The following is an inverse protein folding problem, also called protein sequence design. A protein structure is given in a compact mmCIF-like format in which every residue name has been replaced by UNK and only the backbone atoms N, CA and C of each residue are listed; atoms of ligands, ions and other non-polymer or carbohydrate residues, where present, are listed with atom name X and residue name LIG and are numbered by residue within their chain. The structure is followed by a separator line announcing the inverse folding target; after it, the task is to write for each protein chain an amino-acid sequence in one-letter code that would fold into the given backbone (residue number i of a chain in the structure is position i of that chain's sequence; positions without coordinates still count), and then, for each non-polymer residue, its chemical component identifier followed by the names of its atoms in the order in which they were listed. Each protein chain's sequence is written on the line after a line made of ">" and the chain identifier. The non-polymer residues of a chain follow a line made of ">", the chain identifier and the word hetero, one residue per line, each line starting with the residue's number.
data_IF_308048670660
#
_entry.id   IF_308048670660
#
_cell.length_a   1.000
_cell.length_b   1.000
_cell.length_c   1.000
_cell.angle_alpha   90.00
_cell.angle_beta   90.00
_cell.angle_gamma   90.00
#
_symmetry.space_group_name_H-M   'P 1'
#
loop_
_entity.id
_entity.type
_entity.pdbx_description
1 polymer ?
#
# COMPACT_ATOMS: atom_id res chain seq x y z
N UNK A 1 -66.13 -6.02 20.66
CA UNK A 1 -65.31 -4.96 21.02
C UNK A 1 -63.76 -5.77 21.66
N UNK A 2 -63.75 -7.06 22.23
CA UNK A 2 -62.83 -7.70 22.82
C UNK A 2 -61.86 -8.29 21.46
N UNK A 3 -62.48 -8.87 20.55
CA UNK A 3 -61.94 -9.32 18.96
C UNK A 3 -61.07 -8.78 18.57
N UNK A 4 -60.92 -7.25 18.47
CA UNK A 4 -60.45 -6.25 17.30
C UNK A 4 -59.43 -5.90 17.81
N UNK A 5 -59.02 -5.76 19.68
CA UNK A 5 -58.31 -5.40 20.51
C UNK A 5 -57.02 -6.64 20.31
N UNK A 6 -57.14 -7.59 20.26
CA UNK A 6 -56.29 -9.28 19.90
C UNK A 6 -55.87 -8.85 18.82
N UNK A 7 -56.00 -8.66 17.79
CA UNK A 7 -56.27 -8.78 16.52
C UNK A 7 -55.04 -7.80 16.24
N UNK A 8 -55.11 -6.11 16.70
CA UNK A 8 -54.52 -5.09 16.72
C UNK A 8 -53.40 -5.29 17.62
N UNK A 9 -53.27 -5.85 18.56
CA UNK A 9 -51.77 -6.71 19.27
C UNK A 9 -51.18 -7.39 18.36
N UNK A 10 -51.55 -8.40 18.21
CA UNK A 10 -50.87 -9.25 17.38
C UNK A 10 -50.15 -8.42 16.33
N UNK A 11 -50.84 -7.88 15.08
CA UNK A 11 -50.24 -6.92 14.36
C UNK A 11 -48.92 -5.98 14.73
N UNK A 12 -49.10 -5.85 15.85
CA UNK A 12 -48.01 -4.76 16.79
C UNK A 12 -46.86 -5.44 16.81
N UNK A 13 -47.22 -6.74 17.42
CA UNK A 13 -45.86 -7.79 17.98
C UNK A 13 -45.47 -8.06 16.60
N UNK A 14 -46.38 -8.34 15.58
CA UNK A 14 -45.13 -8.82 14.44
C UNK A 14 -44.66 -8.01 13.48
N UNK A 15 -45.06 -6.71 13.64
CA UNK A 15 -43.79 -5.35 12.97
C UNK A 15 -43.13 -5.16 14.02
N UNK A 16 -42.85 -5.22 15.71
CA UNK A 16 -41.73 -5.12 15.96
C UNK A 16 -40.81 -6.49 15.97
N UNK A 17 -40.84 -7.51 15.69
CA UNK A 17 -40.38 -8.52 15.43
C UNK A 17 -39.82 -8.59 14.08
N UNK A 18 -40.02 -7.95 12.67
CA UNK A 18 -39.52 -7.80 11.75
C UNK A 18 -37.69 -6.27 11.58
N UNK A 19 -38.27 -5.78 12.70
CA UNK A 19 -37.22 -4.96 13.40
C UNK A 19 -35.99 -5.49 13.38
N UNK A 20 -35.85 -7.02 13.98
CA UNK A 20 -34.60 -7.22 14.48
C UNK A 20 -33.19 -7.87 13.93
N UNK A 21 -33.58 -8.59 12.61
CA UNK A 21 -32.68 -8.98 11.80
C UNK A 21 -31.97 -8.22 10.49
N UNK A 22 -31.45 -6.77 11.46
CA UNK A 22 -30.29 -6.26 10.27
C UNK A 22 -28.96 -5.84 11.41
N UNK A 23 -28.53 -7.21 11.69
CA UNK A 23 -27.09 -6.63 11.76
C UNK A 23 -26.48 -8.83 11.73
N UNK A 24 -26.27 -8.18 10.21
CA UNK A 24 -25.32 -8.92 9.80
C UNK A 24 -23.93 -8.14 8.71
N UNK A 25 -23.87 -7.60 9.79
CA UNK A 25 -22.56 -6.49 9.49
C UNK A 25 -21.73 -8.04 9.51
N UNK A 26 -21.60 -8.29 8.21
CA UNK A 26 -20.17 -9.59 7.81
C UNK A 26 -19.20 -9.09 8.14
N UNK A 27 -18.24 -9.42 9.31
CA UNK A 27 -16.60 -8.31 9.29
C UNK A 27 -15.94 -9.14 8.45
N UNK A 28 -16.12 -8.29 7.35
CA UNK A 28 -14.88 -8.21 6.35
C UNK A 28 -13.63 -8.61 7.16
N UNK A 29 -12.92 -9.69 7.44
CA UNK A 29 -11.95 -10.27 7.67
C UNK A 29 -10.66 -8.70 8.14
N UNK A 30 -10.34 -8.52 9.32
CA UNK A 30 -9.82 -7.44 9.58
C UNK A 30 -8.55 -7.87 9.22
N UNK A 31 -8.25 -7.05 7.78
CA UNK A 31 -6.73 -7.39 7.32
C UNK A 31 -6.10 -6.90 8.65
N UNK A 32 -4.93 -7.28 9.02
CA UNK A 32 -4.60 -6.83 10.12
C UNK A 32 -3.39 -5.91 9.91
N UNK A 33 -2.82 -5.58 8.65
CA UNK A 33 -1.85 -4.91 8.17
C UNK A 33 -2.27 -3.25 8.32
N UNK A 34 -1.33 -2.11 8.52
CA UNK A 34 -1.73 -1.18 9.21
C UNK A 34 -1.65 -0.17 8.08
N UNK A 35 -1.14 -0.87 6.76
CA UNK A 35 -1.06 0.08 5.52
C UNK A 35 -1.28 -0.79 4.09
N UNK A 36 -2.20 -0.27 2.98
CA UNK A 36 -1.76 -0.78 1.60
C UNK A 36 -0.78 0.33 1.13
N UNK A 37 -0.02 0.13 0.18
CA UNK A 37 0.92 0.91 -0.43
C UNK A 37 0.20 0.67 -2.16
N UNK A 38 -0.21 1.98 -2.73
CA UNK A 38 -0.21 1.86 -3.76
C UNK A 38 0.49 2.33 -5.24
N UNK A 39 1.23 1.95 -5.51
CA UNK A 39 2.52 2.58 -6.87
C UNK A 39 1.69 2.35 -8.39
N UNK A 40 1.83 4.08 -8.56
CA UNK A 40 1.34 4.67 -9.61
C UNK A 40 2.58 4.95 -10.69
N UNK A 41 2.55 3.94 -11.59
CA UNK A 41 3.96 3.57 -12.55
C UNK A 41 3.62 4.61 -13.49
N UNK A 42 2.63 5.30 -13.96
CA UNK A 42 2.70 6.23 -15.05
C UNK A 42 2.78 7.69 -14.07
N UNK A 43 2.25 7.88 -12.62
CA UNK A 43 2.70 9.34 -12.22
C UNK A 43 3.73 9.40 -11.43
N UNK A 44 4.83 7.93 -11.62
CA UNK A 44 5.46 7.30 -10.59
C UNK A 44 5.51 8.17 -8.98
N UNK A 45 4.62 7.73 -8.44
CA UNK A 45 4.26 8.17 -7.39
C UNK A 45 3.61 7.24 -6.69
N UNK A 46 4.26 7.16 -5.24
CA UNK A 46 3.62 6.16 -4.14
C UNK A 46 2.98 6.54 -3.07
N UNK A 47 1.24 5.92 -3.50
CA UNK A 47 0.28 6.71 -1.88
C UNK A 47 0.43 5.34 -1.16
N UNK A 48 0.67 5.36 0.24
CA UNK A 48 0.47 4.75 1.50
C UNK A 48 -1.37 5.48 1.75
N UNK A 49 -1.94 4.14 1.88
CA UNK A 49 -3.36 3.97 2.72
C UNK A 49 -3.87 3.49 3.61
N UNK A 50 -4.10 4.16 4.77
CA UNK A 50 -5.18 3.37 6.17
C UNK A 50 -6.57 3.32 5.51
N UNK A 51 -7.09 2.70 6.85
CA UNK A 51 -7.90 1.70 7.19
C UNK A 51 -8.74 2.79 7.36
N UNK A 52 -10.65 2.80 6.73
CA UNK A 52 -11.13 3.88 7.00
C UNK A 52 -12.04 2.93 8.27
N UNK A 53 -12.97 3.67 8.38
CA UNK A 53 -14.42 3.21 9.62
C UNK A 53 -14.40 1.32 9.09
N UNK A 54 -14.74 1.28 7.95
CA UNK A 54 -15.29 0.23 7.57
C UNK A 54 -14.16 -0.93 7.29
N UNK A 55 -13.09 -0.26 7.34
CA UNK A 55 -11.95 -1.34 7.70
C UNK A 55 -11.45 -1.38 5.98
N UNK A 56 -11.70 -0.46 4.95
CA UNK A 56 -11.14 -0.27 3.44
C UNK A 56 -10.04 0.45 3.39
N UNK A 57 -9.05 0.44 3.14
CA UNK A 57 -7.80 1.28 2.50
C UNK A 57 -7.88 2.14 1.51
N UNK A 58 -8.55 3.18 2.21
CA UNK A 58 -9.17 4.93 1.48
C UNK A 58 -8.87 5.80 1.75
N UNK A 59 -8.13 6.11 2.81
CA UNK A 59 -7.46 7.31 3.83
C UNK A 59 -6.16 7.27 3.48
N UNK A 60 -6.21 8.31 2.47
CA UNK A 60 -4.57 8.75 2.03
C UNK A 60 -3.28 8.69 3.53
N UNK A 61 -2.62 8.30 4.05
CA UNK A 61 -2.03 8.59 4.98
C UNK A 61 -0.56 9.24 4.28
N UNK A 62 0.24 8.87 3.51
CA UNK A 62 1.42 9.52 3.16
C UNK A 62 1.78 9.22 1.19
N UNK A 63 1.77 10.49 0.63
CA UNK A 63 2.63 10.45 -0.74
C UNK A 63 4.27 10.50 -0.71
N UNK A 64 4.39 9.71 -1.99
CA UNK A 64 6.27 9.46 -2.30
C UNK A 64 6.08 10.21 -3.46
N UNK A 65 7.30 11.00 -3.85
CA UNK A 65 7.65 10.70 -5.11
C UNK A 65 8.77 9.54 -5.49
N UNK A 66 8.57 8.75 -6.46
CA UNK A 66 9.37 7.38 -6.80
C UNK A 66 10.09 7.46 -8.36
N UNK A 67 10.53 7.06 -8.57
CA UNK A 67 11.33 6.34 -10.35
C UNK A 67 10.91 4.51 -10.68
N UNK A 68 10.04 4.60 -11.32
CA UNK A 68 9.71 3.51 -11.60
C UNK A 68 10.47 2.62 -12.81
N UNK A 69 10.29 1.57 -13.52
CA UNK A 69 11.15 0.59 -14.16
C UNK A 69 11.33 1.31 -15.78
N UNK A 70 12.12 1.49 -16.28
CA UNK A 70 12.52 2.15 -17.74
C UNK A 70 12.11 0.98 -18.89
N UNK A 71 11.54 1.57 -19.56
CA UNK A 71 11.08 0.73 -21.43
C UNK A 71 12.24 -0.58 -21.22
N UNK A 72 11.72 -1.63 -21.03
CA UNK A 72 11.58 -3.12 -21.47
C UNK A 72 12.00 -3.72 -19.81
N UNK A 73 12.02 -2.85 -19.10
CA UNK A 73 12.61 -3.16 -17.51
C UNK A 73 11.27 -3.03 -16.74
N UNK A 74 9.71 -3.07 -16.80
CA UNK A 74 8.76 -2.48 -16.09
C UNK A 74 8.61 -2.85 -14.87
N UNK A 75 8.02 -2.01 -13.74
CA UNK A 75 8.09 -2.45 -12.81
C UNK A 75 6.83 -3.19 -12.99
N UNK A 76 6.58 -4.22 -11.93
CA UNK A 76 5.77 -5.74 -12.53
C UNK A 76 4.45 -5.21 -11.74
N UNK A 77 3.05 -5.34 -12.34
CA UNK A 77 1.61 -4.83 -12.03
C UNK A 77 1.26 -6.35 -11.55
N UNK A 78 0.29 -5.90 -10.45
CA UNK A 78 -0.31 -6.73 -9.80
C UNK A 78 -0.44 -6.79 -8.16
N UNK A 79 -0.54 -7.25 -7.22
CA UNK A 79 -0.76 -7.27 -5.60
C UNK A 79 -0.08 -7.98 -5.29
N UNK A 80 1.20 -7.82 -4.21
CA UNK A 80 1.97 -7.91 -3.78
C UNK A 80 1.76 -7.74 -2.32
N UNK A 81 2.82 -8.94 -1.25
CA UNK A 81 2.72 -8.47 0.01
C UNK A 81 4.37 -7.64 0.15
N UNK A 82 4.42 -6.98 0.76
CA UNK A 82 6.01 -6.13 1.14
C UNK A 82 6.05 -7.51 2.31
N UNK A 83 7.37 -7.96 1.99
CA UNK A 83 8.17 -8.93 2.83
C UNK A 83 9.18 -8.31 4.06
N UNK A 84 9.29 -9.47 4.67
CA UNK A 84 9.84 -9.01 6.13
C UNK A 84 11.37 -8.82 5.82
N UNK A 85 11.78 -9.07 4.17
CA UNK A 85 13.35 -9.47 3.70
C UNK A 85 13.61 -7.76 3.71
N UNK A 86 14.27 -7.26 4.48
CA UNK A 86 14.86 -5.66 4.46
C UNK A 86 16.39 -5.61 4.75
N UNK A 87 16.88 -4.86 3.97
CA UNK A 87 18.54 -4.66 3.97
C UNK A 87 18.74 -2.99 4.36
N UNK A 88 19.34 -2.84 5.25
CA UNK A 88 19.88 -1.41 5.42
C UNK A 88 21.22 -1.10 3.28
N UNK A 89 21.26 -1.82 3.51
CA UNK A 89 22.62 -1.75 1.81
C UNK A 89 22.58 -2.77 1.61
N UNK A 90 22.00 -2.62 -0.02
CA UNK A 90 21.96 -3.99 -0.89
C UNK A 90 22.51 -3.25 -2.15
N UNK A 91 23.62 -4.20 -2.62
CA UNK A 91 24.32 -4.30 -3.64
C UNK A 91 23.20 -4.49 -4.85
N UNK A 92 23.09 -3.61 -6.07
CA UNK A 92 22.12 -4.11 -6.80
C UNK A 92 22.82 -4.60 -8.51
N UNK A 93 22.22 -5.70 -9.21
CA UNK A 93 22.61 -5.78 -10.38
C UNK A 93 23.37 -4.73 -11.47
N UNK A 94 23.15 -3.85 -11.32
CA UNK A 94 23.76 -2.63 -11.91
C UNK A 94 25.08 -2.54 -11.30
N UNK A 95 25.53 -2.88 -10.06
CA UNK A 95 26.92 -2.81 -9.37
C UNK A 95 26.83 -1.62 -8.56
N UNK A 96 25.20 -0.74 -8.22
CA UNK A 96 25.12 -0.08 -7.28
C UNK A 96 24.88 -0.21 -6.14
N UNK A 97 24.57 0.54 -5.21
CA UNK A 97 24.02 -0.18 -3.90
C UNK A 97 22.63 1.46 -3.91
N UNK A 98 21.33 0.25 -3.53
CA UNK A 98 20.16 0.93 -2.88
C UNK A 98 20.44 0.79 -1.30
N UNK A 99 20.14 1.63 -0.35
CA UNK A 99 19.93 1.90 1.06
C UNK A 99 18.33 1.52 1.03
N UNK A 100 17.79 1.02 2.27
CA UNK A 100 16.67 1.02 2.79
C UNK A 100 15.95 -0.20 2.20
N UNK A 101 16.32 -1.56 1.46
CA UNK A 101 15.90 -2.14 0.69
C UNK A 101 14.75 -3.08 1.29
N UNK A 102 13.52 -2.74 0.85
CA UNK A 102 12.21 -3.57 1.28
C UNK A 102 11.86 -4.56 0.27
N UNK A 103 11.83 -5.88 0.28
CA UNK A 103 11.40 -6.57 -1.32
C UNK A 103 9.94 -6.65 -0.92
N UNK A 104 9.32 -6.57 -1.94
CA UNK A 104 8.08 -7.05 -2.23
C UNK A 104 7.32 -8.33 -3.43
N UNK A 105 8.15 -8.49 -4.54
CA UNK A 105 8.03 -9.40 -5.31
C UNK A 105 9.31 -9.48 -6.22
N UNK A 106 9.78 -11.17 -5.86
CA UNK A 106 11.13 -11.58 -6.60
C UNK A 106 12.18 -10.67 -6.40
N UNK A 107 12.84 -10.42 -7.05
CA UNK A 107 14.30 -9.43 -7.35
C UNK A 107 13.78 -7.84 -7.14
N UNK A 108 12.33 -7.28 -7.15
CA UNK A 108 11.76 -6.08 -7.37
C UNK A 108 11.52 -5.29 -5.92
N UNK A 109 12.45 -4.45 -5.68
CA UNK A 109 12.40 -4.07 -4.39
C UNK A 109 11.80 -2.57 -3.88
N UNK A 110 11.49 -2.10 -3.26
CA UNK A 110 11.27 -0.63 -2.55
C UNK A 110 12.86 -0.13 -2.05
N UNK A 111 13.41 0.47 -2.47
CA UNK A 111 14.63 0.96 -2.28
C UNK A 111 14.96 2.66 -2.12
N UNK A 112 16.14 3.43 -1.66
CA UNK A 112 16.54 4.71 -2.17
C UNK A 112 16.86 4.58 -3.56
N UNK A 113 17.28 5.88 -3.60
CA UNK A 113 18.08 6.18 -4.80
C UNK A 113 19.22 5.49 -5.25
N UNK A 114 20.48 5.43 -5.99
CA UNK A 114 21.68 4.94 -6.42
C UNK A 114 22.45 5.57 -5.56
N UNK A 115 23.59 4.93 -4.70
CA UNK A 115 24.65 4.98 -4.65
C UNK A 115 25.97 4.39 -5.16
N UNK A 116 27.07 4.77 -5.38
CA UNK A 116 28.49 4.25 -5.80
C UNK A 116 28.75 2.95 -5.02
N UNK A 117 28.55 3.23 -3.41
CA UNK A 117 29.45 2.23 -2.46
C UNK A 117 28.60 2.34 -1.12
N UNK A 118 28.47 1.81 0.20
CA UNK A 118 26.94 1.63 0.80
C UNK A 118 27.68 2.78 1.90
N UNK A 119 27.74 4.51 1.88
CA UNK A 119 28.36 5.31 2.11
C UNK A 119 27.26 6.36 1.68
N UNK A 120 26.57 7.32 2.65
CA UNK A 120 25.62 8.42 2.55
C UNK A 120 26.31 9.47 1.44
N UNK A 121 27.64 9.40 1.46
CA UNK A 121 28.40 10.79 0.86
C UNK A 121 28.26 10.06 -0.51
N UNK A 122 28.23 8.90 -0.92
CA UNK A 122 28.58 8.54 -2.47
C UNK A 122 27.28 8.49 -3.27
N UNK A 123 26.12 9.32 -2.98
CA UNK A 123 25.13 9.28 -3.52
C UNK A 123 25.08 9.66 -4.97
N UNK A 124 23.97 9.23 -6.00
CA UNK A 124 24.36 9.88 -7.44
C UNK A 124 23.45 10.68 -7.44
N UNK A 125 23.64 11.95 -7.43
CA UNK A 125 22.85 13.20 -7.65
C UNK A 125 21.94 12.62 -9.01
N UNK A 126 22.38 12.44 -10.35
CA UNK A 126 21.51 12.45 -11.38
C UNK A 126 20.36 11.18 -11.18
N UNK A 127 20.71 10.05 -9.91
CA UNK A 127 19.76 9.27 -9.98
C UNK A 127 18.82 9.86 -8.76
N UNK A 128 18.94 10.71 -8.38
CA UNK A 128 17.94 11.42 -7.37
C UNK A 128 17.34 12.95 -8.64
N UNK A 129 17.66 13.31 -9.46
CA UNK A 129 16.98 14.33 -10.25
C UNK A 129 16.33 13.80 -11.53
N UNK A 130 16.13 12.16 -11.35
CA UNK A 130 14.92 11.49 -12.14
C UNK A 130 14.38 10.57 -11.23
N UNK A 131 14.08 11.35 -10.11
CA UNK A 131 12.66 10.92 -9.59
C UNK A 131 11.48 11.75 -10.03
N UNK A 132 10.37 10.80 -10.02
CA UNK A 132 9.26 11.18 -10.61
C UNK A 132 8.64 11.09 -12.29
N UNK A 133 9.45 10.32 -12.97
CA UNK A 133 10.35 9.67 -13.98
C UNK A 133 10.68 8.27 -13.69
N UNK A 134 10.88 7.57 -14.93
CA UNK A 134 10.74 6.16 -15.21
C UNK A 134 12.47 6.27 -15.36
N UNK A 135 13.89 4.89 -14.61
CA UNK A 135 14.96 4.93 -14.17
C UNK A 135 15.44 4.16 -13.94
N UNK A 136 14.80 2.67 -13.23
CA UNK A 136 15.10 1.75 -12.63
C UNK A 136 15.09 0.53 -13.98
N UNK A 137 15.53 -0.89 -12.92
CA UNK A 137 15.76 -2.36 -14.01
C UNK A 137 14.28 -2.66 -13.09
N UNK A 138 13.29 -2.15 -13.14
CA UNK A 138 11.92 -2.90 -12.24
C UNK A 138 11.34 -2.16 -10.61
N UNK A 139 12.89 -1.91 -10.18
CA UNK A 139 12.60 -1.74 -8.59
C UNK A 139 12.08 -0.88 -8.27
N UNK A 140 11.44 0.00 -7.44
CA UNK A 140 10.62 1.42 -6.68
C UNK A 140 11.88 2.39 -6.08
N UNK A 141 12.48 3.14 -6.90
CA UNK A 141 13.48 4.04 -5.87
C UNK A 141 12.59 4.93 -5.46
N UNK A 142 13.22 5.22 -4.41
CA UNK A 142 12.29 6.69 -3.38
C UNK A 142 13.28 7.40 -3.21
N UNK A 143 13.12 8.81 -2.33
CA UNK A 143 13.97 9.23 -1.44
C UNK A 143 14.38 8.41 -0.45
N UNK A 144 15.82 8.65 0.26
CA UNK A 144 16.07 7.73 1.51
C UNK A 144 15.46 7.82 2.46
N UNK A 145 14.83 8.99 3.29
CA UNK A 145 13.62 8.49 3.89
C UNK A 145 12.33 8.19 3.54
N UNK A 146 11.84 7.80 2.66
CA UNK A 146 10.66 7.93 2.15
C UNK A 146 10.73 6.26 2.01
N UNK A 147 12.07 5.33 1.54
CA UNK A 147 12.49 4.58 1.78
C UNK A 147 12.58 3.60 2.86
N UNK A 148 12.90 4.52 3.73
CA UNK A 148 13.63 3.89 5.33
C UNK A 148 11.96 3.80 6.51
N UNK A 149 11.44 4.25 5.66
CA UNK A 149 9.83 4.55 6.15
C UNK A 149 8.97 3.70 5.65
N UNK A 150 9.36 2.73 4.92
CA UNK A 150 8.50 2.00 3.96
C UNK A 150 9.74 0.38 4.82
#
# INVERSE_FOLDING_TARGET
>A
MKRWQSALAALLTMVMMCGALMVGASAAGTNSLPYEIKVNRKMNTVTVYTQDEAGNYTVPYKAMICSTGRLGHATPLGSYSVTSVKKEWCLMFDGTYGQYSTQFFGNYLFHSICYTAPDPATMLAQEYNMLGGVASLGCVRLQTADAKWI
#
